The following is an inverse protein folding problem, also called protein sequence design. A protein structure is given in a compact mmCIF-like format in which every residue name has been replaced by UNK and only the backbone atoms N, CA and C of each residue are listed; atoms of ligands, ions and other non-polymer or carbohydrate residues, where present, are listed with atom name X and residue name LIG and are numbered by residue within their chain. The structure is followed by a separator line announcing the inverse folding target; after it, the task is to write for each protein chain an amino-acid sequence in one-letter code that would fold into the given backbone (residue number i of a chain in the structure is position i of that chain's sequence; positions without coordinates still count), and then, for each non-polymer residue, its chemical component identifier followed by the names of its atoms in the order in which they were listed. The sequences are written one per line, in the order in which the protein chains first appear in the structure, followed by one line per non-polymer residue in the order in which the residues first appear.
data_IF_758566991647
#
_entry.id   IF_758566991647
#
_cell.length_a   1.000
_cell.length_b   1.000
_cell.length_c   1.000
_cell.angle_alpha   90.00
_cell.angle_beta   90.00
_cell.angle_gamma   90.00
#
_symmetry.space_group_name_H-M   'P 1'
#
loop_
_entity.id
_entity.type
_entity.pdbx_description
1 polymer ?
#
# COMPACT_ATOMS: atom_id res chain seq x y z
N UNK A 1 2.00 24.10 -34.64
CA UNK A 1 3.46 23.89 -34.48
C UNK A 1 3.95 22.61 -33.50
N UNK A 2 3.69 21.69 -34.78
CA UNK A 2 3.96 20.52 -34.05
C UNK A 2 5.88 20.15 -33.82
N UNK A 3 5.75 19.31 -32.52
CA UNK A 3 7.01 19.66 -31.95
C UNK A 3 7.21 17.90 -32.50
N UNK A 4 8.20 17.31 -32.47
CA UNK A 4 8.73 16.14 -32.62
C UNK A 4 9.36 15.21 -31.37
N UNK A 5 9.08 14.06 -31.45
CA UNK A 5 9.68 13.05 -30.60
C UNK A 5 10.77 12.80 -31.30
N UNK A 6 11.70 12.90 -30.66
CA UNK A 6 13.21 12.37 -30.97
C UNK A 6 13.40 10.70 -30.07
N UNK A 7 13.18 9.63 -31.15
CA UNK A 7 13.05 8.45 -30.69
C UNK A 7 14.40 7.67 -30.81
N UNK A 8 15.18 7.53 -29.38
CA UNK A 8 16.11 7.04 -28.67
C UNK A 8 16.40 5.79 -29.84
N UNK A 9 17.29 5.15 -30.16
CA UNK A 9 18.15 4.24 -30.51
C UNK A 9 18.53 2.86 -29.75
N UNK A 10 17.89 1.72 -29.16
CA UNK A 10 17.85 0.58 -28.77
C UNK A 10 19.32 0.13 -29.40
N UNK A 11 21.09 0.33 -28.91
CA UNK A 11 22.09 -0.90 -29.47
C UNK A 11 21.97 -2.10 -29.70
N UNK A 12 21.23 -2.70 -30.84
CA UNK A 12 21.38 -3.86 -30.95
C UNK A 12 22.99 -4.46 -31.08
N UNK A 13 22.89 -5.41 -29.77
CA UNK A 13 24.06 -6.45 -29.09
C UNK A 13 24.29 -6.99 -30.66
N UNK A 14 25.37 -7.29 -31.69
CA UNK A 14 25.37 -8.44 -32.63
C UNK A 14 26.72 -9.49 -31.79
N UNK A 15 26.24 -10.29 -31.64
CA UNK A 15 26.95 -11.52 -30.77
C UNK A 15 27.59 -12.43 -32.57
N UNK A 16 28.73 -11.46 -32.58
CA UNK A 16 30.06 -12.18 -33.95
C UNK A 16 30.32 -13.31 -33.20
N UNK A 17 30.16 -14.03 -34.32
CA UNK A 17 30.50 -15.90 -34.44
C UNK A 17 31.60 -15.33 -35.50
N UNK A 18 32.85 -16.13 -35.11
CA UNK A 18 34.11 -16.02 -35.65
C UNK A 18 34.29 -17.42 -36.13
N UNK A 19 34.39 -17.32 -36.98
CA UNK A 19 34.26 -18.98 -37.91
C UNK A 19 36.34 -18.85 -38.23
N UNK A 20 36.77 -19.81 -37.32
CA UNK A 20 38.25 -20.03 -37.92
C UNK A 20 38.37 -21.33 -38.86
N UNK A 21 38.60 -20.79 -40.12
CA UNK A 21 39.41 -21.73 -40.90
C UNK A 21 40.39 -22.49 -41.00
N UNK A 22 39.96 -23.87 -40.51
CA UNK A 22 40.66 -24.89 -40.25
C UNK A 22 41.29 -25.04 -41.70
N UNK A 23 41.99 -25.73 -41.96
CA UNK A 23 43.16 -26.12 -43.48
C UNK A 23 42.70 -27.39 -43.62
N UNK A 24 42.20 -28.06 -44.38
CA UNK A 24 41.17 -29.56 -44.64
C UNK A 24 42.55 -30.33 -43.98
N UNK A 25 42.48 -31.73 -43.91
CA UNK A 25 42.28 -33.02 -44.29
C UNK A 25 41.52 -33.93 -44.30
N UNK A 26 41.12 -34.73 -44.94
CA UNK A 26 39.80 -35.75 -45.33
C UNK A 26 39.45 -37.01 -44.15
N UNK A 27 38.32 -36.92 -44.35
CA UNK A 27 37.86 -38.54 -43.75
C UNK A 27 36.75 -38.22 -42.11
N UNK A 28 35.60 -37.95 -42.29
CA UNK A 28 34.53 -38.13 -41.82
C UNK A 28 33.25 -37.68 -42.34
N UNK A 29 32.35 -38.12 -42.47
CA UNK A 29 30.90 -38.02 -43.31
C UNK A 29 30.00 -37.46 -41.86
N UNK A 30 29.55 -36.50 -41.95
CA UNK A 30 28.62 -35.21 -41.04
C UNK A 30 27.62 -35.38 -41.68
N UNK A 31 26.95 -35.90 -41.34
CA UNK A 31 24.75 -36.05 -41.73
C UNK A 31 24.79 -34.62 -40.89
N UNK A 32 24.33 -33.29 -42.30
CA UNK A 32 23.69 -32.41 -41.64
C UNK A 32 22.15 -32.55 -41.97
N UNK A 33 21.81 -32.77 -40.77
CA UNK A 33 20.30 -32.59 -40.93
C UNK A 33 20.13 -31.22 -40.85
N UNK A 34 19.21 -30.88 -41.90
CA UNK A 34 18.21 -29.58 -41.64
C UNK A 34 17.08 -30.00 -40.97
N UNK A 35 17.31 -29.10 -40.16
CA UNK A 35 15.88 -29.37 -39.37
C UNK A 35 14.94 -27.94 -39.50
N UNK A 36 13.78 -27.58 -40.72
CA UNK A 36 13.58 -26.49 -41.27
C UNK A 36 12.23 -26.45 -40.39
N UNK A 37 12.75 -25.80 -39.26
CA UNK A 37 11.58 -25.13 -38.26
C UNK A 37 10.53 -23.97 -38.71
N UNK A 38 9.37 -24.08 -39.32
CA UNK A 38 8.84 -23.24 -39.46
C UNK A 38 8.39 -22.18 -38.12
N UNK A 39 8.62 -21.17 -38.22
CA UNK A 39 8.54 -20.18 -36.84
C UNK A 39 7.12 -19.03 -37.52
N UNK A 40 5.97 -20.22 -36.84
CA UNK A 40 4.58 -19.52 -37.28
C UNK A 40 4.59 -17.93 -36.02
N UNK A 41 4.83 -16.75 -36.47
CA UNK A 41 5.01 -15.61 -35.72
C UNK A 41 2.94 -15.98 -35.39
N UNK A 42 3.16 -16.21 -34.19
CA UNK A 42 1.60 -15.95 -33.23
C UNK A 42 1.70 -14.81 -33.22
N UNK A 43 0.91 -13.86 -33.96
CA UNK A 43 -0.02 -12.46 -33.02
C UNK A 43 -0.31 -13.02 -31.82
N UNK A 44 0.75 -13.04 -30.71
CA UNK A 44 -0.19 -12.95 -29.32
C UNK A 44 -1.01 -11.70 -29.20
N UNK A 45 -2.19 -11.48 -29.03
CA UNK A 45 -3.10 -10.58 -28.53
C UNK A 45 -2.74 -10.69 -26.96
N UNK A 46 -2.15 -9.75 -26.72
CA UNK A 46 -1.79 -9.24 -25.58
C UNK A 46 -2.91 -8.94 -24.75
N UNK A 47 -3.97 -9.96 -24.43
CA UNK A 47 -5.44 -9.64 -22.92
C UNK A 47 -4.92 -9.17 -22.37
N UNK A 48 -5.61 -8.27 -21.87
CA UNK A 48 -5.17 -7.19 -21.09
C UNK A 48 -5.37 -7.97 -19.55
N UNK A 49 -3.62 -8.30 -18.96
CA UNK A 49 -3.84 -8.86 -17.90
C UNK A 49 -5.06 -9.02 -16.74
N UNK A 50 -6.33 -9.54 -16.54
CA UNK A 50 -7.14 -10.03 -15.91
C UNK A 50 -6.44 -10.15 -14.24
N UNK A 51 -5.90 -9.44 -13.16
CA UNK A 51 -5.26 -9.82 -12.27
C UNK A 51 -6.89 -10.10 -11.19
N UNK A 52 -6.65 -10.89 -10.87
CA UNK A 52 -7.66 -11.71 -9.57
C UNK A 52 -7.27 -11.51 -8.51
N UNK A 53 -7.80 -10.73 -7.91
CA UNK A 53 -7.49 -10.58 -6.41
C UNK A 53 -7.98 -11.14 -5.31
N UNK A 54 -7.11 -11.73 -4.11
CA UNK A 54 -7.70 -12.56 -2.81
C UNK A 54 -7.98 -11.63 -2.17
N UNK A 55 -9.85 -12.05 -1.89
CA UNK A 55 -10.54 -11.90 -0.86
C UNK A 55 -9.77 -12.39 0.65
N UNK A 56 -9.55 -11.60 1.50
CA UNK A 56 -8.76 -12.46 2.17
C UNK A 56 -9.64 -11.43 3.59
N UNK A 57 -10.51 -12.71 4.41
CA UNK A 57 -11.28 -12.51 5.55
C UNK A 57 -10.44 -11.89 6.37
N UNK A 58 -10.73 -11.46 7.91
CA UNK A 58 -10.52 -11.62 8.72
C UNK A 58 -9.59 -13.21 9.20
N UNK A 59 -8.73 -13.25 9.87
CA UNK A 59 -8.06 -14.44 10.41
C UNK A 59 -7.51 -15.53 9.56
N UNK A 60 -7.35 -15.44 8.43
CA UNK A 60 -6.66 -15.78 7.21
C UNK A 60 -5.90 -15.54 6.49
N UNK A 61 -5.19 -16.02 5.51
CA UNK A 61 -3.99 -15.89 5.06
C UNK A 61 -4.41 -16.54 3.03
N UNK A 62 -4.24 -15.90 2.44
CA UNK A 62 -4.88 -16.45 1.16
C UNK A 62 -3.72 -16.96 0.33
N UNK A 63 -2.05 -16.12 1.07
CA UNK A 63 -1.11 -16.68 0.41
C UNK A 63 0.28 -16.83 1.59
N UNK A 64 0.78 -18.18 1.10
CA UNK A 64 1.73 -18.66 2.50
C UNK A 64 2.64 -17.65 3.43
N UNK A 65 2.40 -17.61 4.17
CA UNK A 65 2.70 -16.96 5.97
C UNK A 65 4.40 -16.46 5.57
N UNK A 66 4.62 -15.47 6.08
CA UNK A 66 5.81 -15.73 6.26
C UNK A 66 6.05 -15.81 7.99
N UNK A 67 5.28 -15.63 8.71
CA UNK A 67 5.27 -16.23 10.35
C UNK A 67 4.04 -17.18 10.48
N UNK A 68 4.00 -17.56 12.19
CA UNK A 68 3.03 -17.58 12.41
C UNK A 68 2.29 -16.34 13.31
N UNK A 69 1.16 -16.20 13.22
CA UNK A 69 0.12 -14.60 13.51
C UNK A 69 1.03 -14.19 14.81
N UNK A 70 1.36 -13.11 14.57
CA UNK A 70 1.85 -12.06 15.24
C UNK A 70 0.94 -11.09 15.77
N UNK A 71 -0.53 -11.39 16.05
CA UNK A 71 -1.42 -10.32 16.11
C UNK A 71 -2.73 -11.19 16.08
N UNK A 72 -3.84 -10.40 16.25
CA UNK A 72 -5.08 -10.47 16.48
C UNK A 72 -6.26 -9.63 15.68
N UNK A 73 -7.09 -9.96 14.93
CA UNK A 73 -7.76 -9.43 13.97
C UNK A 73 -9.20 -9.00 14.67
N UNK A 74 -9.59 -7.99 14.57
CA UNK A 74 -10.57 -7.97 15.12
C UNK A 74 -11.95 -8.30 14.12
N UNK A 75 -13.08 -8.90 14.61
CA UNK A 75 -14.25 -9.44 13.76
C UNK A 75 -15.49 -8.72 14.19
N UNK A 76 -16.25 -8.57 13.13
CA UNK A 76 -17.67 -7.80 13.07
C UNK A 76 -17.50 -6.36 13.11
N UNK A 77 -16.34 -5.98 12.65
CA UNK A 77 -16.00 -4.30 12.38
C UNK A 77 -16.64 -3.70 10.89
N UNK A 78 -17.49 -3.32 11.19
CA UNK A 78 -18.75 -2.54 10.25
C UNK A 78 -17.67 -1.35 10.08
N UNK A 79 -17.52 -1.47 8.55
CA UNK A 79 -16.85 -0.27 7.61
C UNK A 79 -17.71 0.67 7.59
N UNK A 80 -16.95 2.41 7.58
CA UNK A 80 -17.49 3.38 7.39
C UNK A 80 -18.42 3.88 5.98
N UNK A 81 -19.37 4.49 6.35
CA UNK A 81 -20.40 5.02 5.51
C UNK A 81 -19.61 5.13 3.87
N UNK A 82 -19.11 5.74 4.27
CA UNK A 82 -18.19 6.92 3.08
C UNK A 82 -16.58 5.68 3.10
N UNK A 83 -16.60 4.70 3.29
CA UNK A 83 -15.60 3.41 2.92
C UNK A 83 -15.40 3.31 1.16
N UNK A 84 -14.20 3.17 1.21
CA UNK A 84 -13.89 2.73 -0.75
C UNK A 84 -13.32 4.49 -1.13
N UNK A 85 -13.14 4.05 -2.55
CA UNK A 85 -11.80 5.30 -3.41
C UNK A 85 -10.70 4.92 -2.72
N UNK A 86 -9.93 6.28 -3.22
CA UNK A 86 -8.57 6.51 -2.54
C UNK A 86 -8.71 7.29 -0.86
N UNK A 87 -7.89 7.02 -0.06
CA UNK A 87 -7.86 7.67 1.22
C UNK A 87 -6.75 8.08 1.73
N UNK A 88 -6.39 9.09 2.10
CA UNK A 88 -5.03 9.28 2.43
C UNK A 88 -4.91 8.82 3.54
N UNK A 89 -3.91 8.44 3.92
CA UNK A 89 -2.88 7.19 4.98
C UNK A 89 -3.58 8.36 6.48
N UNK A 90 -3.26 9.24 6.24
CA UNK A 90 -3.60 10.57 7.63
C UNK A 90 -4.52 10.70 7.88
N UNK A 91 -6.23 10.24 7.35
CA UNK A 91 -8.05 10.56 7.20
C UNK A 91 -7.72 10.02 8.97
N UNK A 92 -8.20 11.00 9.84
CA UNK A 92 -8.66 10.43 11.03
C UNK A 92 -9.92 9.48 11.13
N UNK A 93 -9.85 8.45 11.37
CA UNK A 93 -10.63 7.28 11.79
C UNK A 93 -10.42 6.43 10.53
N UNK A 94 -9.57 6.51 9.41
CA UNK A 94 -9.05 5.34 8.56
C UNK A 94 -8.92 4.35 9.20
N UNK A 95 -8.15 4.42 10.16
CA UNK A 95 -7.63 2.98 11.15
C UNK A 95 -8.38 3.25 12.36
N UNK A 96 -8.41 2.13 12.76
CA UNK A 96 -8.88 2.02 14.30
C UNK A 96 -8.05 0.96 14.98
N UNK A 97 -8.89 0.66 16.21
CA UNK A 97 -8.03 -0.40 17.23
C UNK A 97 -8.48 0.10 18.31
N UNK A 98 -7.94 -0.63 19.40
CA UNK A 98 -8.33 -0.37 21.13
C UNK A 98 -7.80 0.53 21.89
N UNK A 99 -7.97 1.40 22.45
CA UNK A 99 -7.22 2.80 23.22
C UNK A 99 -6.21 1.31 24.09
N UNK A 100 -5.19 1.72 24.59
CA UNK A 100 -4.00 0.80 25.13
C UNK A 100 -4.22 -0.14 25.04
N UNK A 101 -4.26 -0.58 23.58
CA UNK A 101 -4.29 -2.28 23.58
C UNK A 101 -3.71 -2.46 21.88
N UNK A 102 -2.88 -3.55 21.89
CA UNK A 102 -2.13 -3.50 20.94
C UNK A 102 -2.74 -4.87 19.57
N UNK A 103 -3.09 -4.98 18.59
CA UNK A 103 -3.57 -5.60 17.51
C UNK A 103 -2.48 -6.24 16.99
N UNK A 104 -1.30 -5.82 16.78
CA UNK A 104 -0.17 -6.53 16.19
C UNK A 104 1.12 -6.18 17.11
N UNK A 105 1.88 -7.36 17.53
CA UNK A 105 3.16 -7.42 18.05
C UNK A 105 3.98 -7.85 17.45
N UNK A 106 5.09 -6.39 17.26
CA UNK A 106 5.77 -5.85 16.89
C UNK A 106 7.45 -6.30 17.03
N UNK A 107 7.34 -7.03 18.44
CA UNK A 107 8.49 -7.55 18.94
C UNK A 107 8.35 -9.02 18.26
N UNK A 108 7.34 -9.57 18.58
CA UNK A 108 7.39 -11.19 17.67
C UNK A 108 8.00 -11.12 16.48
N UNK A 109 6.77 -10.46 15.87
CA UNK A 109 7.18 -10.56 14.64
C UNK A 109 9.08 -9.99 14.13
N UNK A 110 9.66 -9.26 14.48
CA UNK A 110 10.74 -8.73 14.70
C UNK A 110 11.89 -10.42 15.09
N UNK A 111 11.39 -10.88 16.28
CA UNK A 111 12.14 -12.07 16.72
C UNK A 111 11.98 -13.26 15.62
N UNK A 112 10.66 -13.21 15.52
CA UNK A 112 10.88 -14.43 14.42
C UNK A 112 11.22 -14.43 13.00
N UNK A 113 11.73 -12.92 12.80
CA UNK A 113 12.43 -12.76 11.20
C UNK A 113 13.66 -13.11 11.75
N UNK A 114 14.12 -12.68 12.57
CA UNK A 114 15.81 -12.64 13.21
C UNK A 114 15.97 -14.39 13.60
N UNK A 115 15.36 -15.11 14.24
CA UNK A 115 15.87 -16.73 14.02
C UNK A 115 15.32 -17.29 12.30
N UNK A 116 14.87 -16.18 11.36
CA UNK A 116 14.49 -17.12 10.29
C UNK A 116 15.28 -16.38 8.98
N UNK A 117 17.08 -16.32 8.89
CA UNK A 117 17.29 -15.61 8.18
C UNK A 117 17.03 -15.33 6.77
N UNK A 118 16.22 -16.50 6.28
CA UNK A 118 16.04 -16.66 4.82
C UNK A 118 15.28 -15.75 4.60
N UNK A 119 14.00 -15.74 5.81
CA UNK A 119 12.59 -15.29 5.73
C UNK A 119 12.71 -13.49 5.55
N UNK A 120 13.68 -13.41 6.87
CA UNK A 120 13.93 -12.26 7.19
C UNK A 120 14.42 -11.10 5.62
N UNK A 121 15.80 -12.15 5.30
CA UNK A 121 15.86 -11.38 3.70
C UNK A 121 14.94 -11.16 2.71
N UNK A 122 13.91 -12.71 2.77
CA UNK A 122 12.95 -12.00 1.37
C UNK A 122 12.16 -11.02 2.46
N UNK A 123 11.83 -10.99 3.40
CA UNK A 123 11.08 -9.94 3.82
C UNK A 123 11.38 -8.34 3.80
N UNK A 124 12.32 -8.06 4.43
CA UNK A 124 13.35 -6.87 3.84
C UNK A 124 13.35 -6.85 2.44
N UNK A 125 13.95 -7.49 1.60
CA UNK A 125 13.52 -7.60 -0.23
C UNK A 125 12.33 -6.87 -0.31
N UNK A 126 11.26 -6.90 -0.04
CA UNK A 126 10.06 -6.58 -0.23
C UNK A 126 9.82 -5.60 -0.18
N UNK A 127 10.16 -4.90 1.27
CA UNK A 127 9.98 -3.18 1.36
C UNK A 127 11.49 -2.41 1.46
N UNK A 128 12.14 -2.94 0.56
CA UNK A 128 13.13 -2.68 -0.23
C UNK A 128 14.19 -2.05 1.31
N UNK A 129 14.64 -2.46 2.07
CA UNK A 129 15.43 -2.36 2.87
C UNK A 129 16.45 -3.31 3.48
N UNK A 130 17.57 -2.71 4.20
CA UNK A 130 18.40 -3.74 4.16
C UNK A 130 18.03 -4.70 5.48
N UNK A 131 18.15 -6.31 5.50
CA UNK A 131 17.40 -7.39 6.11
C UNK A 131 17.99 -6.79 7.92
N UNK A 132 19.36 -6.36 8.17
CA UNK A 132 19.85 -5.62 9.75
C UNK A 132 18.95 -4.66 9.46
N UNK A 133 17.80 -4.09 9.29
CA UNK A 133 16.90 -2.75 9.49
C UNK A 133 16.13 -3.22 10.27
N UNK A 134 15.44 -4.14 9.63
CA UNK A 134 14.30 -5.04 10.22
C UNK A 134 13.69 -4.15 11.34
N UNK A 135 14.55 -4.43 12.59
CA UNK A 135 14.11 -3.98 14.01
C UNK A 135 13.78 -2.61 14.39
N UNK A 136 15.26 -2.05 13.57
CA UNK A 136 14.39 -0.48 13.69
C UNK A 136 13.00 -0.04 12.50
N UNK A 137 13.22 -0.51 12.46
CA UNK A 137 11.66 -0.39 10.61
C UNK A 137 10.37 -0.39 10.96
N UNK A 138 11.19 -1.75 11.37
CA UNK A 138 9.31 -2.54 12.44
C UNK A 138 9.05 -1.40 13.67
N UNK A 139 10.18 -1.11 14.79
CA UNK A 139 9.74 -0.26 15.90
C UNK A 139 9.24 1.05 15.44
N UNK A 140 9.44 1.85 14.34
CA UNK A 140 8.86 2.57 13.17
C UNK A 140 7.81 2.54 12.99
N UNK A 141 6.76 1.36 13.17
CA UNK A 141 5.50 0.76 12.28
C UNK A 141 4.21 1.08 13.84
N UNK A 142 3.54 1.16 13.56
CA UNK A 142 2.24 1.89 14.09
C UNK A 142 1.45 0.69 13.99
N UNK A 143 0.55 0.07 15.13
CA UNK A 143 -0.01 -1.10 15.28
C UNK A 143 -1.41 -0.63 15.08
N UNK A 144 -2.26 -1.13 14.26
CA UNK A 144 -3.70 -0.44 14.04
C UNK A 144 -4.55 -1.49 13.50
N UNK A 145 -5.78 -1.67 13.31
CA UNK A 145 -6.80 -2.32 12.22
C UNK A 145 -7.40 -1.72 11.77
N UNK A 146 -7.65 -2.43 10.35
CA UNK A 146 -8.56 -1.61 9.19
C UNK A 146 -9.77 -1.31 9.62
N UNK A 147 -10.10 0.25 9.58
CA UNK A 147 -12.18 -0.04 9.09
C UNK A 147 -12.66 0.14 8.18
N UNK A 148 -11.55 -0.32 6.70
CA UNK A 148 -12.28 -0.69 5.54
C UNK A 148 -11.67 -1.89 5.36
N UNK A 149 -12.59 -2.40 4.10
CA UNK A 149 -12.11 -3.25 3.17
C UNK A 149 -10.92 -2.38 2.15
N UNK A 150 -9.79 -3.10 2.31
CA UNK A 150 -8.65 -2.19 1.66
C UNK A 150 -7.75 -3.27 0.76
N UNK A 151 -7.38 -2.41 -0.42
CA UNK A 151 -6.30 -3.36 -0.83
C UNK A 151 -5.04 -2.50 -0.99
N UNK A 152 -4.64 -3.98 -1.08
CA UNK A 152 -3.10 -4.31 -1.14
C UNK A 152 -2.40 -5.36 -2.24
N UNK A 153 -1.22 -5.21 -1.91
CA UNK A 153 -0.52 -5.90 -2.55
C UNK A 153 0.15 -7.05 -1.51
N UNK A 154 -0.28 -8.34 -1.22
CA UNK A 154 -0.11 -9.53 -0.36
C UNK A 154 1.14 -10.14 -0.65
N UNK A 155 2.44 -9.92 0.26
CA UNK A 155 3.83 -10.72 -0.14
C UNK A 155 3.92 -12.16 1.08
N UNK A 156 3.55 -13.28 -0.11
CA UNK A 156 3.71 -14.21 0.48
C UNK A 156 4.75 -15.04 0.15
N UNK A 157 5.47 -15.89 1.46
CA UNK A 157 6.93 -16.81 1.03
C UNK A 157 6.76 -18.05 0.94
N UNK A 158 7.61 -18.14 -0.39
CA UNK A 158 7.58 -19.90 -0.63
C UNK A 158 8.61 -20.27 -1.50
N UNK A 159 9.43 -21.60 -1.46
CA UNK A 159 10.42 -21.97 -2.23
C UNK A 159 11.69 -21.09 -1.91
N UNK A 160 11.78 -19.70 -0.74
CA UNK A 160 12.96 -19.18 -0.48
C UNK A 160 12.95 -17.66 -1.13
N UNK A 161 11.41 -17.53 -1.45
CA UNK A 161 11.62 -15.79 -2.36
C UNK A 161 10.32 -15.35 -1.36
N UNK A 162 10.00 -14.12 -1.76
CA UNK A 162 8.38 -13.19 -1.55
C UNK A 162 7.88 -13.65 -2.82
N UNK A 163 6.94 -14.32 -2.64
CA UNK A 163 5.31 -13.91 -4.05
C UNK A 163 4.78 -12.76 -3.52
N UNK A 164 3.78 -12.54 -4.73
CA UNK A 164 3.15 -11.78 -4.34
C UNK A 164 1.76 -11.46 -5.39
N UNK A 165 0.82 -11.19 -4.37
CA UNK A 165 -0.96 -11.53 -4.45
C UNK A 165 -1.82 -10.02 -4.65
N UNK A 166 -2.22 -9.59 -5.46
CA UNK A 166 -3.13 -8.65 -5.11
C UNK A 166 -4.00 -9.40 -4.49
N UNK A 167 -4.59 -8.49 -3.48
CA UNK A 167 -5.57 -8.84 -2.14
C UNK A 167 -6.48 -7.70 -1.72
N UNK A 168 -7.51 -7.99 -1.12
CA UNK A 168 -8.36 -7.14 -0.46
C UNK A 168 -8.30 -8.18 0.79
N UNK A 169 -7.88 -7.19 1.51
CA UNK A 169 -8.09 -7.24 2.99
C UNK A 169 -9.52 -6.85 3.35
N UNK A 170 -10.22 -7.36 4.83
CA UNK A 170 -11.44 -7.24 5.02
C UNK A 170 -10.97 -6.14 6.04
N UNK A 171 -12.05 -5.49 6.29
CA UNK A 171 -12.08 -4.24 7.94
C UNK A 171 -11.83 -5.24 8.91
N UNK A 172 -11.85 -5.06 9.79
CA UNK A 172 -10.81 -5.88 11.06
C UNK A 172 -9.75 -6.38 11.21
N UNK A 173 -9.15 -6.67 9.63
CA UNK A 173 -7.40 -6.98 9.47
C UNK A 173 -6.58 -6.06 10.64
N UNK A 174 -6.02 -6.52 11.50
CA UNK A 174 -4.66 -6.01 12.28
C UNK A 174 -3.62 -5.69 11.43
N UNK A 175 -2.86 -4.65 11.41
CA UNK A 175 -1.77 -4.35 10.52
C UNK A 175 -0.11 -3.69 11.14
N UNK A 176 0.43 -3.64 10.66
CA UNK A 176 1.69 -2.27 11.10
C UNK A 176 1.25 -1.47 9.77
N UNK A 177 1.58 -0.37 10.05
CA UNK A 177 1.19 1.19 9.38
C UNK A 177 2.75 2.06 9.22
N UNK A 178 3.55 2.27 8.71
CA UNK A 178 4.05 3.47 8.23
C UNK A 178 4.07 4.77 8.56
N UNK A 179 5.15 5.16 9.13
CA UNK A 179 4.79 7.04 9.41
C UNK A 179 4.14 7.80 8.82
N UNK A 180 3.33 7.40 6.99
CA UNK A 180 3.16 7.90 5.98
C UNK A 180 1.71 7.40 5.74
N UNK A 181 1.46 6.49 6.63
CA UNK A 181 -0.06 5.86 6.55
C UNK A 181 -0.23 4.70 5.60
N UNK A 182 0.56 4.15 5.09
CA UNK A 182 0.87 2.89 4.66
C UNK A 182 0.58 1.68 5.33
N UNK A 183 0.15 0.74 5.14
CA UNK A 183 0.13 -0.90 5.74
C UNK A 183 1.30 -1.41 4.79
N UNK A 184 2.09 -1.78 6.10
CA UNK A 184 3.32 -2.75 5.65
C UNK A 184 3.32 -3.85 5.96
N UNK A 185 2.37 -4.58 7.04
CA UNK A 185 2.66 -5.95 7.64
C UNK A 185 1.30 -5.97 8.30
N UNK A 186 0.60 -7.50 7.37
CA UNK A 186 -0.57 -8.41 7.73
C UNK A 186 -0.30 -8.99 8.86
N UNK A 187 -0.93 -8.54 10.13
CA UNK A 187 -0.18 -9.14 11.58
C UNK A 187 -0.71 -10.57 11.64
N UNK A 188 -1.77 -10.69 10.74
CA UNK A 188 -2.08 -12.64 11.04
C UNK A 188 -0.83 -13.34 10.72
N UNK A 189 -0.57 -13.41 9.48
CA UNK A 189 0.47 -13.73 9.09
C UNK A 189 1.68 -13.35 8.61
N UNK A 190 2.20 -12.07 9.03
CA UNK A 190 3.40 -11.38 8.92
C UNK A 190 4.38 -11.22 7.76
N UNK A 191 3.08 -11.24 6.71
CA UNK A 191 3.42 -10.92 5.12
C UNK A 191 3.78 -9.58 5.55
N UNK A 192 4.55 -9.15 4.26
CA UNK A 192 4.81 -7.87 4.01
C UNK A 192 3.69 -7.81 3.17
N UNK A 193 3.01 -5.90 2.97
CA UNK A 193 2.28 -5.37 2.46
C UNK A 193 3.30 -4.41 1.32
N UNK A 194 2.47 -3.90 0.86
CA UNK A 194 3.01 -2.81 -0.55
C UNK A 194 1.90 -2.72 -1.17
N UNK A 195 2.16 -1.43 -2.01
CA UNK A 195 0.80 -0.72 -2.31
C UNK A 195 0.31 -1.95 -3.64
N UNK A 196 -0.93 -1.48 -3.63
CA UNK A 196 -1.71 -2.30 -5.24
C UNK A 196 -1.17 -1.49 -6.26
N UNK A 197 -0.67 -2.88 -6.99
CA UNK A 197 -1.06 -2.34 -8.65
C UNK A 197 -1.98 -1.81 -9.28
N UNK A 198 -1.94 -1.05 -10.14
CA UNK A 198 -2.62 -0.61 -10.57
C UNK A 198 -4.47 -1.55 -11.55
N UNK A 199 -5.36 -1.39 -11.85
CA UNK A 199 -6.18 -2.32 -12.76
C UNK A 199 -7.34 -1.23 -12.95
N UNK A 200 -7.44 -2.17 -13.51
CA UNK A 200 -8.88 -1.27 -14.66
C UNK A 200 -10.34 -2.07 -14.28
N UNK A 201 -10.18 -3.20 -14.48
CA UNK A 201 -11.05 -4.16 -13.88
C UNK A 201 -10.78 -5.45 -13.42
N UNK A 202 -10.41 -5.44 -11.98
CA UNK A 202 -10.67 -6.64 -10.90
C UNK A 202 -11.78 -7.48 -10.64
N UNK A 203 -11.03 -9.03 -11.10
CA UNK A 203 -11.78 -9.76 -10.54
C UNK A 203 -11.73 -10.37 -9.17
N UNK A 204 -12.21 -10.92 -8.15
CA UNK A 204 -12.24 -11.36 -7.00
C UNK A 204 -12.44 -12.87 -6.76
N UNK A 205 -11.31 -13.72 -6.24
CA UNK A 205 -11.30 -15.20 -5.34
C UNK A 205 -11.44 -15.08 -4.21
N UNK A 206 -12.08 -16.00 -3.80
CA UNK A 206 -11.95 -16.51 -2.45
C UNK A 206 -13.57 -16.00 -1.84
N UNK A 207 -14.31 -16.68 -1.00
CA UNK A 207 -15.52 -16.33 0.05
C UNK A 207 -15.56 -14.62 0.25
N UNK A 208 -16.14 -14.45 0.07
CA UNK A 208 -16.52 -12.63 0.22
C UNK A 208 -17.59 -13.06 1.57
N UNK A 209 -17.26 -12.11 2.43
CA UNK A 209 -17.71 -11.62 4.01
C UNK A 209 -19.22 -11.18 3.38
N UNK A 210 -20.22 -11.00 4.77
CA UNK A 210 -21.40 -10.83 4.02
C UNK A 210 -21.77 -9.33 4.06
N UNK A 211 -21.09 -8.13 3.66
CA UNK A 211 -21.18 -7.00 3.70
C UNK A 211 -19.89 -6.39 2.76
N UNK A 212 -19.21 -7.50 2.42
CA UNK A 212 -18.56 -7.09 1.36
C UNK A 212 -18.69 -6.32 -0.56
N UNK A 213 -18.86 -5.09 -0.63
CA UNK A 213 -18.61 -4.53 -1.79
C UNK A 213 -17.57 -3.76 -2.57
N UNK A 214 -17.41 -4.51 -3.85
CA UNK A 214 -16.68 -3.91 -4.55
C UNK A 214 -16.27 -2.57 -4.94
N UNK A 215 -17.47 -1.26 -4.43
CA UNK A 215 -17.39 -0.19 -4.35
C UNK A 215 -16.75 0.50 -3.38
N UNK A 216 -16.70 -0.53 -2.03
CA UNK A 216 -16.46 0.42 -0.87
C UNK A 216 -14.99 0.05 -0.62
N UNK A 217 -14.70 -0.71 -1.46
CA UNK A 217 -12.63 -1.00 -1.41
C UNK A 217 -12.34 0.09 -1.25
N UNK A 218 -11.06 0.22 -0.29
CA UNK A 218 -10.27 2.05 0.16
C UNK A 218 -8.67 1.41 -0.55
N UNK A 219 -8.21 2.24 -1.07
CA UNK A 219 -6.83 2.09 -1.48
C UNK A 219 -6.50 3.47 -0.83
N UNK A 220 -5.20 2.84 0.08
CA UNK A 220 -4.71 3.84 0.72
C UNK A 220 -3.66 4.23 0.22
N UNK A 221 -3.65 6.07 -0.05
CA UNK A 221 -2.60 6.61 -0.53
C UNK A 221 -1.34 7.43 0.99
N UNK A 222 -0.45 6.80 0.47
CA UNK A 222 0.81 7.43 1.55
C UNK A 222 0.11 9.39 1.88
N UNK A 223 0.83 9.60 2.82
CA UNK A 223 0.86 11.58 3.02
C UNK A 223 2.35 11.65 2.17
N UNK A 224 2.33 12.90 1.68
CA UNK A 224 3.70 13.43 1.62
C UNK A 224 4.51 14.04 2.69
N UNK A 225 3.79 14.04 4.20
CA UNK A 225 4.00 14.60 5.62
C UNK A 225 4.19 13.21 6.24
N UNK A 226 5.36 13.27 6.98
CA UNK A 226 4.77 12.41 8.47
C UNK A 226 3.64 12.60 9.49
N UNK A 227 3.13 11.46 9.49
CA UNK A 227 1.98 11.31 10.92
C UNK A 227 3.00 11.40 11.63
N UNK A 228 2.42 12.22 12.67
CA UNK A 228 3.07 11.90 13.83
C UNK A 228 1.96 11.27 14.76
N UNK A 229 0.56 11.40 15.03
CA UNK A 229 -0.36 10.61 15.35
C UNK A 229 -1.25 10.34 14.65
N UNK A 230 -1.86 9.08 14.59
CA UNK A 230 -2.96 8.93 14.11
C UNK A 230 -4.36 9.01 15.43
N UNK A 231 -5.55 9.38 14.38
CA UNK A 231 -6.76 9.79 15.27
C UNK A 231 -7.38 8.31 14.66
N UNK A 232 -7.30 7.47 15.52
CA UNK A 232 -7.91 5.92 15.75
C UNK A 232 -9.25 5.87 16.28
N UNK A 233 -10.30 5.08 15.55
CA UNK A 233 -11.66 4.86 15.83
C UNK A 233 -11.81 3.69 16.58
N UNK A 234 -12.15 3.78 17.60
CA UNK A 234 -13.05 2.27 18.84
C UNK A 234 -13.92 1.64 17.40
N UNK A 235 -13.50 0.66 16.74
CA UNK A 235 -14.51 -0.79 16.28
C UNK A 235 -15.75 -0.53 16.50
N UNK A 236 -15.48 -0.90 18.13
CA UNK A 236 -17.40 -1.06 18.49
C UNK A 236 -18.11 0.00 18.79
N UNK A 237 -17.14 0.92 19.49
CA UNK A 237 -17.88 2.63 19.47
C UNK A 237 -17.60 3.75 18.65
N UNK A 238 -17.03 3.61 18.21
CA UNK A 238 -16.84 4.79 17.38
C UNK A 238 -16.10 5.99 18.12
N UNK A 239 -15.64 5.51 19.37
CA UNK A 239 -15.17 6.70 20.08
C UNK A 239 -13.43 7.09 19.55
N UNK A 240 -13.07 7.91 19.10
CA UNK A 240 -11.88 8.14 18.84
C UNK A 240 -10.99 8.48 20.07
N UNK A 241 -9.37 8.01 19.50
CA UNK A 241 -8.50 7.81 20.56
C UNK A 241 -7.05 8.78 19.80
N UNK A 242 -5.75 9.14 20.46
CA UNK A 242 -4.69 9.40 19.40
C UNK A 242 -3.93 8.43 19.87
N UNK A 243 -3.29 8.14 18.96
CA UNK A 243 -1.91 6.69 18.77
C UNK A 243 -0.73 7.99 18.45
N UNK A 244 0.58 7.71 19.14
CA UNK A 244 1.30 8.27 18.32
C UNK A 244 2.16 6.96 17.29
N UNK A 245 2.57 7.70 16.50
CA UNK A 245 3.72 6.72 15.63
C UNK A 245 4.75 6.28 16.15
N UNK A 246 4.83 4.62 15.52
CA UNK A 246 5.89 3.78 16.03
C UNK A 246 5.19 3.28 17.14
N UNK A 247 4.41 3.09 18.18
CA UNK A 247 3.53 2.65 19.16
C UNK A 247 2.38 1.43 19.00
N UNK A 248 2.64 0.91 20.31
CA UNK A 248 1.33 0.03 19.83
C UNK A 248 0.15 -0.05 20.82
N UNK A 249 0.21 1.18 21.14
CA UNK A 249 -1.11 1.81 21.84
C UNK A 249 -1.01 2.10 23.54
N UNK A 250 0.65 1.70 24.37
CA UNK A 250 0.68 1.93 25.30
C UNK A 250 0.89 3.58 25.89
N UNK A 251 0.92 4.23 24.74
CA UNK A 251 1.23 5.83 24.48
C UNK A 251 -0.48 6.61 24.48
N UNK A 252 -0.99 5.71 24.29
CA UNK A 252 -2.89 6.54 23.56
C UNK A 252 -3.32 7.45 24.37
N UNK A 253 -3.95 8.43 24.28
CA UNK A 253 -4.37 9.21 24.74
C UNK A 253 -5.84 9.39 24.15
N UNK A 254 -7.43 10.07 24.53
CA UNK A 254 -8.37 10.59 24.05
C UNK A 254 -8.15 11.69 22.96
N UNK A 255 -8.96 10.89 22.11
CA UNK A 255 -8.79 12.61 21.19
C UNK A 255 -9.97 13.16 21.53
N UNK A 256 -9.73 14.91 20.74
CA UNK A 256 -10.29 16.13 21.18
C UNK A 256 -11.08 16.06 19.55
N UNK A 257 -10.46 15.26 18.50
CA UNK A 257 -11.08 15.34 17.21
C UNK A 257 -12.62 14.74 17.03
N UNK A 258 -13.50 14.60 17.15
CA UNK A 258 -14.94 14.08 17.18
C UNK A 258 -15.63 14.07 15.91
N UNK A 259 -15.47 15.51 15.34
CA UNK A 259 -15.85 16.28 13.71
C UNK A 259 -15.41 15.94 12.83
N UNK A 260 -14.29 15.35 12.31
CA UNK A 260 -13.33 15.51 11.26
C UNK A 260 -13.08 13.53 10.90
N UNK A 261 -13.96 12.69 11.65
CA UNK A 261 -13.49 11.27 11.69
C UNK A 261 -14.17 10.89 10.39
N UNK A 262 -13.57 9.84 10.07
CA UNK A 262 -14.67 8.71 9.30
C UNK A 262 -15.50 7.94 10.00
N UNK A 263 -17.10 8.55 9.52
CA UNK A 263 -18.48 8.15 10.72
C UNK A 263 -18.59 6.60 10.64
N UNK A 264 -18.74 6.16 11.92
CA UNK A 264 -18.60 5.10 11.80
C UNK A 264 -19.95 4.32 11.37
N UNK A 265 -19.56 2.75 10.17
CA UNK A 265 -20.73 2.64 9.40
C UNK A 265 -21.82 2.04 10.71
N UNK A 266 -23.01 2.96 10.89
CA UNK A 266 -24.30 2.50 11.77
C UNK A 266 -24.78 1.51 10.49
N UNK A 267 -25.25 0.69 10.88
CA UNK A 267 -26.21 -0.43 10.46
C UNK A 267 -28.08 -0.30 10.88
N UNK A 268 -28.17 0.72 10.39
CA UNK A 268 -29.93 1.14 11.07
C UNK A 268 -30.79 0.01 10.48
N UNK A 269 -30.63 -1.27 11.08
CA UNK A 269 -31.83 -1.86 11.11
C UNK A 269 -32.86 -0.96 11.23
N UNK A 270 -33.72 -0.60 10.16
CA UNK A 270 -34.75 0.58 10.34
C UNK A 270 -36.05 0.11 10.88
N UNK A 271 -36.19 1.35 12.43
CA UNK A 271 -36.81 1.18 13.07
C UNK A 271 -38.38 1.27 12.14
N UNK A 272 -39.23 -0.06 11.81
CA UNK A 272 -40.63 0.13 11.12
C UNK A 272 -41.33 1.29 11.54
N UNK A 273 -41.35 2.22 10.76
CA UNK A 273 -42.46 3.12 10.91
C UNK A 273 -44.04 3.16 10.98
N UNK A 274 -44.29 2.54 12.06
CA UNK A 274 -45.70 2.95 12.05
C UNK A 274 -46.21 4.50 11.83
N UNK A 275 -47.10 4.17 10.60
CA UNK A 275 -47.88 5.56 10.28
C UNK A 275 -49.21 5.68 11.48
N UNK A 276 -48.60 6.95 12.01
CA UNK A 276 -49.83 7.02 12.90
C UNK A 276 -50.33 8.84 11.83
N UNK A 277 -51.84 7.66 11.27
CA UNK A 277 -52.52 8.60 11.05
C UNK A 277 -52.83 10.11 11.33
N UNK A 278 -53.04 11.39 11.02
CA UNK A 278 -53.59 12.06 11.52
C UNK A 278 -54.30 13.21 10.21
N UNK A 279 -55.24 13.81 10.29
CA UNK A 279 -55.80 13.76 9.00
C UNK A 279 -55.99 15.50 8.35
N UNK A 280 -55.80 15.24 7.30
CA UNK A 280 -55.78 16.57 6.33
C UNK A 280 -56.48 17.41 7.03
N UNK A 281 -56.24 18.39 6.56
CA UNK A 281 -57.02 19.62 5.76
C UNK A 281 -56.97 20.26 3.97
N UNK A 282 -58.15 20.02 3.08
CA UNK A 282 -58.63 20.27 2.46
C UNK A 282 -57.40 20.91 1.99
N UNK A 283 -57.54 21.31 0.15
CA UNK A 283 -56.99 21.85 -0.84
C UNK A 283 -57.92 21.96 -1.54
N UNK A 284 -58.75 23.01 -2.34
CA UNK A 284 -59.47 22.88 -3.30
C UNK A 284 -58.80 23.65 -4.75
N UNK A 285 -59.45 23.19 -5.60
CA UNK A 285 -59.08 22.66 -7.10
C UNK A 285 -57.90 24.06 -7.52
N UNK A 286 -57.19 23.90 -8.63
CA UNK A 286 -56.51 24.35 -9.34
C UNK A 286 -57.49 24.76 -10.39
N UNK A 287 -57.16 26.09 -11.29
CA UNK A 287 -55.96 25.34 -12.66
C UNK A 287 -55.69 26.74 -13.68
N UNK A 288 -54.97 26.34 -14.51
CA UNK A 288 -55.06 27.26 -16.11
C UNK A 288 -53.81 28.19 -15.63
N UNK A 289 -52.98 28.69 -17.19
CA UNK A 289 -52.46 28.16 -17.86
C UNK A 289 -50.91 28.56 -18.25
N UNK A 290 -50.01 28.53 -19.17
CA UNK A 290 -48.75 29.01 -19.05
C UNK A 290 -48.74 29.71 -20.68
N UNK A 291 -47.84 30.08 -21.51
CA UNK A 291 -46.23 30.58 -21.70
C UNK A 291 -45.43 31.73 -21.47
N UNK A 292 -44.82 32.42 -21.23
CA UNK A 292 -43.75 33.52 -22.27
C UNK A 292 -42.55 33.25 -21.97
N UNK A 293 -41.70 32.63 -23.00
CA UNK A 293 -40.31 33.03 -23.70
C UNK A 293 -39.91 34.70 -23.70
N UNK A 294 -38.72 34.83 -23.51
CA UNK A 294 -37.70 35.29 -23.84
C UNK A 294 -36.31 35.21 -23.39
N UNK A 295 -34.96 34.42 -24.13
CA UNK A 295 -33.92 34.39 -24.52
C UNK A 295 -33.90 35.32 -25.84
N UNK A 296 -32.77 36.16 -26.46
CA UNK A 296 -31.44 35.88 -25.78
C UNK A 296 -30.79 37.42 -25.87
N UNK A 297 -29.26 37.64 -25.52
CA UNK A 297 -28.02 38.41 -26.34
C UNK A 297 -26.88 38.20 -25.62
N UNK A 298 -25.94 38.04 -26.33
CA UNK A 298 -24.92 37.59 -25.86
C UNK A 298 -23.72 39.08 -25.95
N UNK A 299 -22.72 39.63 -24.68
CA UNK A 299 -21.67 40.68 -25.20
C UNK A 299 -20.52 39.84 -25.15
N UNK A 300 -19.46 40.19 -26.31
CA UNK A 300 -18.56 39.93 -26.71
C UNK A 300 -17.28 40.82 -26.04
N UNK A 301 -16.03 41.43 -26.11
CA UNK A 301 -14.64 41.01 -26.75
C UNK A 301 -13.49 41.76 -26.31
N UNK A 302 -12.57 40.78 -25.74
CA UNK A 302 -11.37 41.49 -25.63
C UNK A 302 -10.33 40.71 -25.07
N UNK A 303 -9.16 39.78 -25.10
CA UNK A 303 -8.51 39.88 -26.00
C UNK A 303 -6.78 40.84 -25.08
N UNK A 304 -6.30 40.38 -24.38
CA UNK A 304 -5.16 40.86 -23.81
C UNK A 304 -4.02 40.06 -23.54
N UNK A 305 -2.76 39.91 -24.40
CA UNK A 305 -1.86 38.92 -24.32
C UNK A 305 -0.97 39.40 -22.59
N UNK A 306 0.17 37.64 -22.79
CA UNK A 306 0.97 38.43 -21.50
C UNK A 306 1.72 38.84 -21.43
N UNK A 307 2.66 39.79 -20.93
CA UNK A 307 3.69 39.90 -20.70
C UNK A 307 5.08 39.19 -20.06
N UNK A 308 6.07 39.02 -20.97
CA UNK A 308 7.05 38.31 -20.87
C UNK A 308 7.88 38.86 -19.75
N UNK A 309 8.35 37.99 -18.67
CA UNK A 309 9.05 38.44 -17.28
C UNK A 309 10.43 37.35 -17.74
N UNK A 310 11.70 38.70 -18.04
CA UNK A 310 12.37 37.57 -18.14
C UNK A 310 13.48 37.61 -16.98
N UNK A 311 14.66 36.76 -16.89
CA UNK A 311 15.17 35.57 -16.19
C UNK A 311 16.26 36.51 -15.65
N UNK A 312 16.39 37.28 -13.95
CA UNK A 312 17.91 38.04 -13.64
C UNK A 312 18.73 36.96 -13.34
N UNK A 313 19.65 37.27 -14.48
CA UNK A 313 21.21 36.55 -13.98
C UNK A 313 21.43 37.76 -12.37
N UNK A 314 22.12 36.26 -11.41
CA UNK A 314 22.44 36.53 -10.10
C UNK A 314 23.18 35.62 -9.85
N UNK A 315 24.61 35.44 -10.04
CA UNK A 315 25.82 35.22 -9.66
C UNK A 315 26.07 35.24 -8.41
N UNK A 316 26.03 34.27 -6.93
CA UNK A 316 27.20 34.03 -6.17
C UNK A 316 27.42 32.73 -5.80
N UNK A 317 28.83 33.04 -6.28
CA UNK A 317 29.40 32.00 -5.79
C UNK A 317 29.93 32.28 -4.30
N UNK A 318 30.04 30.81 -3.19
CA UNK A 318 30.89 30.46 -2.87
C UNK A 318 32.07 29.16 -3.15
N UNK A 319 33.03 28.96 -2.99
CA UNK A 319 34.63 28.44 -3.00
C UNK A 319 34.27 27.18 -2.36
N UNK A 320 34.96 26.38 -2.65
CA UNK A 320 35.00 25.32 -2.48
C UNK A 320 35.73 24.99 -1.30
N UNK A 321 35.77 24.63 -0.21
CA UNK A 321 37.18 24.06 0.90
C UNK A 321 36.89 22.39 0.88
N UNK A 322 37.48 21.56 0.66
CA UNK A 322 37.65 20.23 1.88
C UNK A 322 38.95 20.37 2.10
N UNK A 323 38.75 19.15 3.32
CA UNK A 323 38.21 18.36 4.21
C UNK A 323 39.21 18.59 5.46
N UNK A 324 37.98 18.59 6.76
CA UNK A 324 38.51 18.28 7.90
C UNK A 324 38.24 16.93 8.02
N UNK A 325 39.14 15.77 8.28
CA UNK A 325 38.70 14.31 8.52
C UNK A 325 39.42 14.86 10.35
N UNK A 326 38.21 14.38 11.20
CA UNK A 326 38.05 14.14 12.47
C UNK A 326 37.50 12.71 12.68
N UNK A 327 38.78 11.63 12.93
CA UNK A 327 38.64 10.83 13.07
C UNK A 327 38.47 9.95 14.41
N UNK A 328 37.34 9.69 14.84
CA UNK A 328 37.67 9.35 16.38
C UNK A 328 38.04 8.27 17.14
N UNK A 329 39.22 7.81 17.79
CA UNK A 329 39.61 6.70 18.41
C UNK A 329 38.57 5.55 18.46
N UNK A 330 38.82 4.67 18.46
CA UNK A 330 38.29 3.66 18.55
C UNK A 330 38.14 3.10 19.89
N UNK A 331 37.06 2.47 20.46
CA UNK A 331 36.31 2.17 21.42
C UNK A 331 37.29 1.19 22.24
N UNK A 332 37.64 1.59 23.63
CA UNK A 332 38.72 0.15 24.22
C UNK A 332 38.09 -0.58 24.83
N UNK A 333 38.30 -1.70 24.21
CA UNK A 333 37.73 -2.84 24.48
C UNK A 333 37.91 -3.51 26.20
N UNK A 334 36.72 -3.38 26.77
CA UNK A 334 36.97 -4.34 28.20
C UNK A 334 37.67 -5.79 28.40
N UNK A 335 38.37 -5.27 29.13
CA UNK A 335 39.55 -6.46 29.57
C UNK A 335 38.20 -7.45 30.22
N UNK A 336 38.05 -8.68 29.95
CA UNK A 336 37.36 -9.59 30.64
C UNK A 336 38.11 -10.48 31.56
N UNK A 337 37.78 -10.21 32.59
CA UNK A 337 38.62 -10.73 33.93
C UNK A 337 38.51 -12.47 33.94
N UNK A 338 39.39 -12.95 34.19
CA UNK A 338 40.19 -14.46 34.31
C UNK A 338 38.82 -15.22 35.31
N UNK A 339 38.72 -16.16 34.50
CA UNK A 339 37.71 -16.99 35.46
C UNK A 339 39.33 -18.28 36.02
N UNK A 340 38.95 -17.99 37.13
CA UNK A 340 40.32 -19.46 38.02
C UNK A 340 39.65 -20.34 37.47
N UNK A 341 40.50 -21.63 37.52
CA UNK A 341 40.05 -22.83 37.22
C UNK A 341 39.48 -24.12 38.31
N UNK A 342 38.99 -24.20 38.21
CA UNK A 342 38.09 -25.67 39.01
C UNK A 342 39.07 -26.59 40.05
N UNK A 343 39.02 -26.34 41.58
CA UNK A 343 40.04 -27.58 42.42
C UNK A 343 38.56 -27.93 42.64
N UNK A 344 39.27 -29.69 42.31
CA UNK A 344 38.82 -31.18 42.31
C UNK A 344 37.67 -31.01 43.94
#
# INVERSE_FOLDING_TARGET
MTREFSARKWLVMRTSVEVRKFKATPTSLVVVSVVLGALLVGCGQDEPATAEFQLEPVATASVSEFTPPVGTDETDVTAPRNAGGELSGGTAGLYGGTQKKESCDAEALVGYLQQHGDKAAAWAGVLGIDQADIPRYVDGLTSVVLRTDTYVTNHGYEAGQATAAPAVLQAGTAVLVDQYGTPVTKCYCGNPLTKPAGYERPTYKGDPWPDFQQTRVTVVQSTVIEINIYVLANPETGVPFDRPTGTTGNRDTPSQVQSEMLPPGVSTASPAATPSETPAPTLTETPTTPPQEATPTPGETDAETPPEVEPTDGGATPTAEGPVTDIPPPPTEPVEPAVPEPTS
#
